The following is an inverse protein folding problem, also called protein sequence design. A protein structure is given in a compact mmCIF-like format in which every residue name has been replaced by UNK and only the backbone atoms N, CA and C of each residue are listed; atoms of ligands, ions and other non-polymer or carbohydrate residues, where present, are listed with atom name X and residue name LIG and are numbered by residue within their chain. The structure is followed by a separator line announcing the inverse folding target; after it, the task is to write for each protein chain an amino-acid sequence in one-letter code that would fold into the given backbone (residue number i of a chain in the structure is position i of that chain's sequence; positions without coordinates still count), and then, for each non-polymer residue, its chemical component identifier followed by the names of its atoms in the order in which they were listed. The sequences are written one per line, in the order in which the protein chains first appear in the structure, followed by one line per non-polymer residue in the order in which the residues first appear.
data_IF_569556043745
#
_entry.id   IF_569556043745
#
_cell.length_a   1.000
_cell.length_b   1.000
_cell.length_c   1.000
_cell.angle_alpha   90.00
_cell.angle_beta   90.00
_cell.angle_gamma   90.00
#
_symmetry.space_group_name_H-M   'P 1'
#
loop_
_entity.id
_entity.type
_entity.pdbx_description
1 polymer ?
#
# COMPACT_ATOMS: atom_id res chain seq x y z
N UNK A 1 -4.58 22.21 12.55
CA UNK A 1 -5.54 21.80 13.47
C UNK A 1 -6.24 22.98 13.96
N UNK A 2 -7.28 23.27 14.09
CA UNK A 2 -7.85 24.39 14.62
C UNK A 2 -7.99 24.56 15.92
N UNK A 3 -6.98 24.56 16.69
CA UNK A 3 -6.23 24.86 18.42
C UNK A 3 -7.09 26.00 18.65
N UNK A 4 -7.24 27.15 17.72
CA UNK A 4 -8.16 28.55 18.33
C UNK A 4 -9.88 27.85 18.57
N UNK A 5 -10.30 26.90 18.33
CA UNK A 5 -11.71 26.70 18.77
C UNK A 5 -11.49 26.50 19.67
N UNK A 6 -11.11 25.43 19.88
CA UNK A 6 -10.44 24.46 21.15
C UNK A 6 -10.63 25.57 22.50
N UNK A 7 -9.39 26.16 22.20
CA UNK A 7 -8.76 27.65 23.08
C UNK A 7 -10.18 27.99 23.66
N UNK A 8 -10.96 28.88 22.63
CA UNK A 8 -11.96 29.30 23.11
C UNK A 8 -13.12 29.10 23.52
N UNK A 9 -13.13 28.02 23.28
CA UNK A 9 -13.82 27.35 24.21
C UNK A 9 -13.91 27.06 25.48
N UNK A 10 -12.64 26.97 26.20
CA UNK A 10 -11.95 27.38 27.39
C UNK A 10 -12.75 28.42 28.41
N UNK A 11 -13.20 29.46 27.25
CA UNK A 11 -14.10 30.61 27.80
C UNK A 11 -15.50 30.18 28.10
N UNK A 12 -15.99 29.85 29.25
CA UNK A 12 -17.07 29.09 29.61
C UNK A 12 -18.13 30.32 29.60
N UNK A 13 -17.93 31.65 29.81
CA UNK A 13 -19.11 32.43 29.68
C UNK A 13 -19.60 32.68 28.54
N UNK A 14 -17.89 33.33 27.61
CA UNK A 14 -18.20 33.53 26.23
C UNK A 14 -19.58 31.78 25.34
N UNK A 15 -18.86 30.78 25.26
CA UNK A 15 -18.95 29.80 25.34
C UNK A 15 -21.04 29.35 25.38
N UNK A 16 -21.65 30.12 26.63
CA UNK A 16 -22.57 30.23 27.06
C UNK A 16 -23.49 31.48 26.41
N UNK A 17 -22.94 32.74 26.55
CA UNK A 17 -23.61 33.58 25.71
C UNK A 17 -23.95 33.24 24.25
N UNK A 18 -22.99 32.78 23.17
CA UNK A 18 -23.06 31.99 22.22
C UNK A 18 -24.04 31.26 22.38
N UNK A 19 -24.68 30.06 23.12
CA UNK A 19 -25.47 29.26 22.59
C UNK A 19 -27.05 30.47 23.47
N UNK A 20 -26.79 31.08 23.80
CA UNK A 20 -28.10 32.24 24.83
C UNK A 20 -28.94 32.74 23.39
N UNK A 21 -27.58 33.46 22.61
CA UNK A 21 -27.58 34.43 21.54
C UNK A 21 -28.44 33.43 20.51
N UNK A 22 -27.99 31.80 20.22
CA UNK A 22 -28.48 31.06 19.51
C UNK A 22 -29.98 30.90 19.60
N UNK A 23 -30.43 30.59 20.83
CA UNK A 23 -31.81 30.04 21.69
C UNK A 23 -32.59 31.41 20.99
N UNK A 24 -32.17 33.01 21.35
CA UNK A 24 -32.66 33.99 20.93
C UNK A 24 -32.89 33.63 19.31
N UNK A 25 -31.56 33.61 18.88
CA UNK A 25 -32.08 34.22 17.40
C UNK A 25 -32.85 32.92 16.30
N UNK A 26 -33.28 31.67 17.15
CA UNK A 26 -34.18 30.68 16.51
C UNK A 26 -35.31 30.78 16.90
N UNK A 27 -36.07 31.62 18.48
CA UNK A 27 -37.01 31.85 18.61
C UNK A 27 -37.51 31.05 19.88
N UNK A 28 -36.53 30.08 20.34
CA UNK A 28 -36.53 29.76 21.35
C UNK A 28 -37.51 30.14 22.49
N UNK A 29 -38.39 29.14 22.93
CA UNK A 29 -39.20 29.18 24.07
C UNK A 29 -39.40 28.34 25.31
N UNK A 30 -40.09 28.44 26.24
CA UNK A 30 -40.40 27.46 27.55
C UNK A 30 -40.76 26.22 26.65
N UNK A 31 -41.49 26.27 25.49
CA UNK A 31 -42.57 24.94 24.38
C UNK A 31 -41.35 24.50 24.12
N UNK A 32 -40.26 25.20 23.31
CA UNK A 32 -39.44 24.60 22.33
C UNK A 32 -38.13 25.72 22.36
N UNK A 33 -37.32 24.57 22.70
CA UNK A 33 -35.88 25.04 23.13
C UNK A 33 -35.28 24.19 21.83
N UNK A 34 -33.69 25.01 21.60
CA UNK A 34 -33.47 25.34 20.28
C UNK A 34 -32.07 23.98 20.25
N UNK A 35 -31.74 23.56 21.38
CA UNK A 35 -31.24 22.70 21.40
C UNK A 35 -31.61 21.23 22.12
N UNK A 36 -32.31 21.37 23.12
CA UNK A 36 -33.30 20.47 23.45
C UNK A 36 -34.18 19.41 22.33
N UNK A 37 -35.42 20.60 21.66
CA UNK A 37 -35.91 20.08 20.83
C UNK A 37 -35.38 19.87 19.71
N UNK A 38 -34.49 20.02 19.18
CA UNK A 38 -33.62 19.88 18.10
C UNK A 38 -33.47 18.85 16.92
N UNK A 39 -34.10 17.62 17.96
CA UNK A 39 -34.40 16.13 17.35
C UNK A 39 -33.29 15.45 16.31
N UNK A 40 -33.59 14.40 16.42
CA UNK A 40 -32.32 13.71 15.43
C UNK A 40 -32.44 14.49 13.90
N UNK A 41 -32.84 14.40 13.54
CA UNK A 41 -33.64 14.76 12.08
C UNK A 41 -32.96 16.36 11.49
N UNK A 42 -31.81 17.06 12.51
CA UNK A 42 -31.12 18.16 12.63
C UNK A 42 -29.62 17.72 13.32
N UNK A 43 -29.35 16.41 13.64
CA UNK A 43 -27.91 16.00 13.15
C UNK A 43 -27.56 15.73 12.11
N UNK A 44 -26.30 16.37 12.49
CA UNK A 44 -25.25 15.49 11.51
C UNK A 44 -24.97 14.25 11.29
N UNK A 45 -25.19 13.45 12.80
CA UNK A 45 -25.50 12.36 12.61
C UNK A 45 -26.14 11.34 12.68
N UNK A 46 -27.56 11.73 12.20
CA UNK A 46 -28.79 10.94 12.13
C UNK A 46 -28.25 9.50 11.21
N UNK A 47 -28.04 9.74 10.04
CA UNK A 47 -27.44 8.31 9.20
C UNK A 47 -26.42 7.38 9.49
N UNK A 48 -26.08 8.05 10.97
CA UNK A 48 -24.99 7.23 11.40
C UNK A 48 -25.23 6.50 12.32
N UNK A 49 -26.78 6.40 12.88
CA UNK A 49 -27.25 5.94 14.06
C UNK A 49 -27.60 4.07 13.45
N UNK A 50 -27.31 3.75 12.50
CA UNK A 50 -27.82 2.23 12.12
C UNK A 50 -26.26 1.65 12.35
N UNK A 51 -25.60 2.47 12.81
CA UNK A 51 -24.04 1.96 12.38
C UNK A 51 -23.23 2.03 14.46
N UNK A 52 -24.38 2.34 15.02
CA UNK A 52 -23.49 2.42 16.77
C UNK A 52 -23.61 1.35 17.43
N UNK A 53 -24.71 0.21 17.26
CA UNK A 53 -24.07 -0.93 18.07
C UNK A 53 -22.69 -1.37 17.54
N UNK A 54 -22.21 -1.27 16.36
CA UNK A 54 -20.99 -1.66 15.91
C UNK A 54 -19.62 -0.52 16.47
N UNK A 55 -19.79 0.61 15.99
CA UNK A 55 -19.03 1.41 16.82
C UNK A 55 -18.53 1.44 18.68
N UNK A 56 -19.98 0.99 19.43
CA UNK A 56 -20.01 0.61 20.47
C UNK A 56 -19.18 -0.65 20.61
N UNK A 57 -19.36 -1.47 20.11
CA UNK A 57 -18.52 -2.74 20.27
C UNK A 57 -17.14 -3.23 19.22
N UNK A 58 -16.70 -2.00 19.04
CA UNK A 58 -15.28 -1.38 18.14
C UNK A 58 -14.20 -1.71 19.99
N UNK A 59 -13.21 -2.37 19.48
CA UNK A 59 -11.97 -2.05 20.66
C UNK A 59 -11.06 -1.40 20.19
N UNK A 60 -10.93 -0.41 21.04
CA UNK A 60 -9.73 0.70 21.04
C UNK A 60 -8.58 -0.27 20.11
N UNK A 61 -8.26 0.51 19.10
CA UNK A 61 -7.08 0.29 17.75
C UNK A 61 -5.88 0.06 19.17
N UNK A 62 -5.18 -1.00 19.48
CA UNK A 62 -3.58 -1.47 20.06
C UNK A 62 -2.78 -1.49 19.05
N UNK A 63 -1.47 -1.13 19.29
CA UNK A 63 -0.10 -1.33 18.19
C UNK A 63 0.51 -2.62 18.94
N UNK A 64 0.43 -3.84 18.35
CA UNK A 64 1.02 -4.82 18.44
C UNK A 64 1.87 -5.67 17.98
N UNK A 65 2.54 -6.30 18.07
CA UNK A 65 3.69 -6.64 17.32
C UNK A 65 4.18 -6.95 15.85
N UNK A 66 4.39 -6.76 15.22
CA UNK A 66 4.14 -6.86 14.08
C UNK A 66 3.77 -8.46 13.92
N UNK A 67 2.94 -9.26 13.12
CA UNK A 67 2.78 -10.65 12.52
C UNK A 67 3.92 -11.39 12.21
N UNK A 68 4.00 -12.60 12.68
CA UNK A 68 5.25 -13.61 12.10
C UNK A 68 4.20 -13.42 10.93
N UNK A 69 5.46 -14.49 10.08
CA UNK A 69 5.28 -14.76 8.80
C UNK A 69 3.95 -16.12 8.53
N UNK A 70 2.87 -15.75 7.43
CA UNK A 70 1.75 -16.90 7.12
C UNK A 70 1.18 -16.68 8.28
N UNK A 71 0.66 -15.78 9.37
CA UNK A 71 -0.94 -15.43 10.21
C UNK A 71 -1.28 -14.18 9.54
N UNK A 72 -2.34 -13.77 9.17
CA UNK A 72 -3.28 -12.67 9.00
C UNK A 72 -3.18 -11.91 10.52
N UNK A 73 -3.12 -11.03 11.05
CA UNK A 73 -3.34 -10.11 12.01
C UNK A 73 -4.40 -9.86 12.37
N UNK A 74 -5.22 -9.01 13.30
CA UNK A 74 -6.40 -8.76 13.40
C UNK A 74 -6.85 -7.26 12.39
N UNK A 75 -7.31 -7.05 11.69
CA UNK A 75 -7.29 -5.88 10.67
C UNK A 75 -8.83 -5.57 11.06
N UNK A 76 -9.03 -4.14 11.40
CA UNK A 76 -10.17 -3.19 11.30
C UNK A 76 -10.70 -3.00 10.16
N UNK A 77 -11.76 -3.69 9.62
CA UNK A 77 -12.00 -4.02 8.37
C UNK A 77 -12.93 -2.62 8.23
N UNK A 78 -13.37 -1.58 8.77
CA UNK A 78 -14.00 -0.78 9.01
C UNK A 78 -12.99 0.69 9.44
N UNK A 79 -11.74 0.40 9.38
CA UNK A 79 -10.80 1.50 9.95
C UNK A 79 -10.71 2.33 8.48
N UNK A 80 -11.08 1.89 7.24
CA UNK A 80 -10.83 2.73 6.00
C UNK A 80 -12.61 3.12 5.52
N UNK A 81 -13.50 2.86 6.24
CA UNK A 81 -14.76 3.28 5.64
C UNK A 81 -14.91 4.61 5.51
N UNK A 82 -14.08 5.60 5.92
CA UNK A 82 -14.23 6.75 5.41
C UNK A 82 -13.86 7.48 4.04
N UNK A 83 -12.69 6.72 3.06
CA UNK A 83 -12.92 6.13 2.08
C UNK A 83 -13.75 6.64 1.17
N UNK A 84 -13.42 7.03 -0.11
CA UNK A 84 -14.52 7.44 -1.13
C UNK A 84 -14.99 6.02 -1.65
N UNK A 85 -16.37 5.44 -2.20
CA UNK A 85 -17.19 4.05 -2.28
C UNK A 85 -16.48 3.56 -3.17
N UNK A 86 -15.28 4.50 -4.28
CA UNK A 86 -14.55 3.89 -5.45
C UNK A 86 -13.30 3.11 -5.26
N UNK A 87 -13.17 3.21 -3.91
CA UNK A 87 -11.87 2.52 -3.02
C UNK A 87 -12.42 1.38 -2.49
N UNK A 88 -12.33 0.19 -4.01
CA UNK A 88 -13.43 -0.77 -3.37
C UNK A 88 -13.01 -1.99 -2.14
N UNK A 89 -11.16 -2.03 -2.20
CA UNK A 89 -10.48 -2.93 -1.42
C UNK A 89 -9.48 -1.78 -1.03
N UNK A 90 -8.86 -1.61 0.61
CA UNK A 90 -7.80 -0.84 0.95
C UNK A 90 -7.36 -1.60 2.39
N UNK A 91 -6.06 -1.88 2.31
CA UNK A 91 -5.48 -2.27 3.84
C UNK A 91 -4.38 -1.28 4.29
N UNK A 92 -4.11 -0.95 5.02
CA UNK A 92 -2.83 -0.30 5.61
C UNK A 92 -2.51 -0.36 6.94
N UNK A 93 -1.37 -0.94 7.44
CA UNK A 93 -0.40 -1.22 7.89
C UNK A 93 0.11 0.10 8.64
N UNK A 94 -0.02 0.67 9.79
CA UNK A 94 0.90 1.87 10.69
C UNK A 94 1.39 1.47 11.68
N UNK A 95 3.17 2.07 11.45
CA UNK A 95 4.05 1.44 12.40
C UNK A 95 4.19 2.47 13.80
N UNK A 96 4.89 1.92 14.62
CA UNK A 96 5.26 2.71 15.85
C UNK A 96 6.41 2.15 16.35
N UNK A 97 7.18 3.04 16.46
CA UNK A 97 8.36 2.28 17.34
C UNK A 97 7.91 1.84 19.25
N UNK A 98 7.79 0.80 19.82
CA UNK A 98 7.66 1.16 20.99
C UNK A 98 8.75 0.04 21.72
N UNK A 99 9.36 0.92 22.61
CA UNK A 99 10.74 0.22 23.58
C UNK A 99 11.69 -0.73 22.14
N UNK A 100 12.17 -0.23 20.99
CA UNK A 100 13.02 -0.24 20.46
C UNK A 100 12.20 -1.13 19.08
N UNK A 101 11.09 -1.71 19.58
CA UNK A 101 10.38 -2.66 18.86
C UNK A 101 9.09 -1.93 17.93
N UNK A 102 9.09 -2.53 16.36
CA UNK A 102 7.96 -1.84 15.70
C UNK A 102 7.00 -2.29 16.26
N UNK A 103 5.93 -1.76 16.48
CA UNK A 103 4.18 -2.25 16.91
C UNK A 103 3.04 -1.61 15.65
N UNK A 104 2.62 -2.28 14.75
CA UNK A 104 1.25 -1.95 14.00
C UNK A 104 0.22 -2.29 14.69
N UNK A 105 -0.46 -1.53 13.76
CA UNK A 105 -1.96 -1.40 13.71
C UNK A 105 -2.26 -2.18 12.43
N UNK A 106 -3.77 -2.47 12.00
CA UNK A 106 -3.88 -3.01 10.46
C UNK A 106 -5.29 -2.56 10.35
N UNK A 107 -5.33 -1.69 9.28
CA UNK A 107 -7.48 -0.93 8.87
C UNK A 107 -7.34 -1.28 7.86
N UNK A 108 -8.58 -1.81 7.42
CA UNK A 108 -9.30 -2.40 5.97
C UNK A 108 -10.45 -1.42 5.80
N UNK A 109 -10.67 -1.64 4.39
CA UNK A 109 -12.03 -1.88 3.57
C UNK A 109 -11.88 -3.12 2.61
N UNK A 110 -12.57 -4.21 2.71
CA UNK A 110 -12.46 -5.52 2.24
C UNK A 110 -11.25 -6.07 2.07
N UNK A 111 -10.34 -5.93 3.38
CA UNK A 111 -8.63 -6.02 3.09
C UNK A 111 -8.26 -7.01 2.63
N UNK A 112 -9.05 -8.46 2.85
CA UNK A 112 -9.00 -9.79 2.02
C UNK A 112 -9.69 -9.92 1.22
N UNK A 113 -10.67 -9.27 0.68
CA UNK A 113 -11.01 -9.73 -0.60
C UNK A 113 -10.20 -10.17 -2.04
N UNK A 114 -9.94 -10.69 -2.63
CA UNK A 114 -9.13 -11.20 -3.67
C UNK A 114 -9.84 -10.92 -5.06
N UNK A 115 -8.60 -9.83 -5.72
CA UNK A 115 -9.02 -9.02 -6.81
C UNK A 115 -7.88 -8.87 -7.76
N UNK A 116 -8.03 -8.62 -9.20
CA UNK A 116 -6.58 -8.30 -10.27
C UNK A 116 -6.22 -6.86 -9.43
N UNK A 117 -5.04 -7.00 -8.94
CA UNK A 117 -4.11 -6.14 -8.54
C UNK A 117 -3.07 -5.69 -9.20
N UNK A 118 -3.43 -5.74 -10.87
CA UNK A 118 -2.45 -5.53 -11.99
C UNK A 118 -1.41 -6.02 -11.80
N UNK A 119 -0.29 -4.72 -12.35
CA UNK A 119 1.15 -4.68 -12.24
C UNK A 119 1.47 -4.11 -10.73
N UNK A 120 0.77 -3.89 -10.17
CA UNK A 120 1.23 -3.76 -8.32
C UNK A 120 1.43 -5.30 -8.19
N UNK A 121 1.37 -6.29 -8.34
CA UNK A 121 1.79 -7.64 -8.39
C UNK A 121 3.13 -8.09 -9.19
N UNK A 122 3.28 -7.18 -9.98
CA UNK A 122 4.90 -7.96 -10.86
C UNK A 122 6.12 -7.83 -9.98
N UNK A 123 6.61 -7.07 -8.44
CA UNK A 123 7.11 -7.15 -7.56
C UNK A 123 7.33 -8.45 -6.74
N UNK A 124 6.26 -9.49 -6.53
CA UNK A 124 6.48 -10.45 -6.43
C UNK A 124 7.43 -11.62 -6.77
N UNK A 125 7.23 -12.07 -7.95
CA UNK A 125 8.29 -13.06 -8.72
C UNK A 125 9.73 -12.19 -8.56
N UNK A 126 10.08 -10.97 -8.25
CA UNK A 126 11.23 -10.50 -8.32
C UNK A 126 11.57 -10.68 -6.87
N UNK A 127 10.99 -10.42 -5.74
CA UNK A 127 10.94 -10.65 -4.90
C UNK A 127 11.54 -12.20 -4.71
N UNK A 128 10.66 -13.11 -4.91
CA UNK A 128 10.97 -14.74 -4.75
C UNK A 128 11.82 -15.01 -5.16
N UNK A 129 12.84 -14.15 -6.25
CA UNK A 129 14.30 -14.16 -7.35
C UNK A 129 15.21 -13.85 -6.16
N UNK A 130 15.01 -12.86 -5.44
CA UNK A 130 15.72 -12.03 -4.92
C UNK A 130 16.35 -13.14 -3.82
N UNK A 131 15.29 -13.54 -2.84
CA UNK A 131 15.18 -14.37 -2.06
C UNK A 131 16.54 -15.85 -2.69
N UNK A 132 15.91 -16.58 -3.36
CA UNK A 132 16.71 -17.42 -3.97
C UNK A 132 17.97 -17.41 -4.25
N UNK A 133 17.98 -16.54 -4.79
CA UNK A 133 19.62 -15.58 -5.17
C UNK A 133 20.58 -15.28 -3.60
N UNK A 134 19.78 -14.93 -2.88
CA UNK A 134 20.73 -15.05 -1.42
C UNK A 134 20.57 -16.27 -1.36
N UNK A 135 19.48 -17.19 -1.20
CA UNK A 135 20.17 -17.94 -0.71
C UNK A 135 21.21 -19.41 -1.08
N UNK A 136 21.28 -19.13 -2.68
CA UNK A 136 22.40 -19.58 -3.53
C UNK A 136 23.33 -19.24 -3.23
N UNK A 137 23.66 -17.67 -3.17
CA UNK A 137 24.84 -17.00 -3.38
C UNK A 137 25.21 -15.85 -2.60
N UNK A 138 24.96 -16.16 -1.18
CA UNK A 138 24.77 -15.55 -0.13
C UNK A 138 26.13 -13.62 -0.11
N UNK A 139 27.01 -14.26 -0.72
CA UNK A 139 28.75 -13.23 -0.90
C UNK A 139 28.44 -12.87 -2.13
N UNK A 140 27.54 -13.13 -2.76
CA UNK A 140 27.22 -12.70 -4.23
C UNK A 140 26.65 -10.72 -4.15
N UNK A 141 26.84 -10.26 -5.23
CA UNK A 141 26.91 -8.75 -5.10
C UNK A 141 25.68 -8.72 -6.77
N UNK A 142 24.21 -8.80 -6.57
CA UNK A 142 23.54 -9.06 -7.50
C UNK A 142 23.52 -8.08 -8.72
N UNK A 143 24.47 -6.74 -8.80
CA UNK A 143 24.89 -5.95 -9.76
C UNK A 143 25.65 -6.61 -10.42
N UNK A 144 26.11 -7.67 -10.21
CA UNK A 144 27.18 -8.93 -11.18
C UNK A 144 26.48 -9.75 -11.86
N UNK A 145 25.09 -9.65 -11.51
CA UNK A 145 24.48 -10.74 -12.22
C UNK A 145 23.60 -10.13 -13.47
N UNK A 146 23.86 -11.27 -14.34
CA UNK A 146 22.49 -10.82 -15.89
C UNK A 146 21.39 -11.71 -15.82
N UNK A 147 20.89 -11.31 -16.49
CA UNK A 147 19.77 -12.47 -16.94
C UNK A 147 20.23 -12.73 -18.57
N UNK A 148 20.18 -14.01 -18.96
CA UNK A 148 20.43 -14.26 -20.23
C UNK A 148 19.93 -15.46 -20.94
N UNK A 149 20.19 -15.32 -22.50
CA UNK A 149 19.05 -16.60 -23.07
C UNK A 149 20.32 -17.69 -23.12
N UNK A 150 20.12 -18.69 -22.67
CA UNK A 150 21.35 -19.55 -23.21
C UNK A 150 21.40 -20.12 -24.27
N UNK A 151 20.06 -19.93 -25.85
CA UNK A 151 20.18 -19.87 -26.73
C UNK A 151 20.10 -19.03 -27.83
N UNK A 152 20.62 -17.93 -26.93
CA UNK A 152 21.05 -16.18 -27.75
C UNK A 152 21.80 -16.02 -27.02
N UNK A 153 23.06 -15.67 -27.24
CA UNK A 153 24.31 -14.76 -26.34
C UNK A 153 24.45 -13.82 -26.37
N UNK A 154 23.52 -12.68 -27.40
CA UNK A 154 23.61 -11.20 -27.63
C UNK A 154 22.06 -10.88 -26.26
N UNK A 155 21.57 -11.96 -26.04
CA UNK A 155 20.66 -11.33 -25.23
C UNK A 155 21.24 -11.04 -23.83
N UNK A 156 21.31 -10.36 -22.83
CA UNK A 156 21.67 -9.93 -21.95
C UNK A 156 21.26 -8.79 -21.22
N UNK A 157 20.40 -9.25 -19.91
CA UNK A 157 20.07 -8.08 -18.98
C UNK A 157 20.89 -7.66 -17.46
N UNK A 158 21.56 -6.70 -17.29
CA UNK A 158 21.37 -6.61 -15.95
C UNK A 158 20.13 -6.75 -15.35
N UNK A 159 20.47 -7.65 -14.42
CA UNK A 159 19.92 -7.85 -12.93
C UNK A 159 18.84 -6.79 -12.77
N UNK A 160 20.00 -5.99 -12.24
CA UNK A 160 18.99 -4.71 -11.70
C UNK A 160 18.30 -3.63 -12.37
N UNK A 161 19.01 -3.15 -13.66
CA UNK A 161 18.25 -2.71 -14.24
C UNK A 161 16.51 -3.19 -15.23
N UNK A 162 16.84 -4.87 -15.41
CA UNK A 162 15.51 -5.57 -15.14
C UNK A 162 14.48 -5.05 -14.22
N UNK A 163 14.65 -5.12 -13.29
CA UNK A 163 14.14 -4.86 -11.66
C UNK A 163 14.09 -3.68 -11.58
N UNK A 164 14.87 -2.76 -11.98
CA UNK A 164 14.16 -0.88 -12.36
C UNK A 164 13.35 -1.00 -13.80
N UNK A 165 13.38 -1.52 -14.57
CA UNK A 165 12.27 -1.35 -15.67
C UNK A 165 11.23 -2.02 -15.50
N UNK A 166 10.62 -3.13 -14.40
CA UNK A 166 9.69 -3.64 -14.45
C UNK A 166 8.89 -2.17 -13.41
N UNK A 167 9.73 -1.53 -12.63
CA UNK A 167 9.20 0.06 -11.76
C UNK A 167 8.55 0.99 -12.33
N UNK A 168 9.78 1.12 -13.28
CA UNK A 168 9.78 3.26 -13.58
C UNK A 168 9.24 2.93 -15.39
N UNK A 169 9.15 1.21 -15.81
CA UNK A 169 8.45 1.65 -16.94
C UNK A 169 9.23 2.46 -18.12
N UNK A 170 10.43 2.71 -18.24
CA UNK A 170 11.56 3.06 -18.84
C UNK A 170 11.97 2.15 -20.43
N UNK A 171 11.06 0.74 -20.29
CA UNK A 171 11.39 -0.11 -21.43
C UNK A 171 13.20 0.04 -21.72
N UNK A 172 14.36 -0.22 -21.11
CA UNK A 172 15.21 0.17 -21.38
C UNK A 172 16.12 -1.44 -22.08
N UNK A 173 15.17 -2.14 -21.60
CA UNK A 173 15.43 -3.88 -21.84
C UNK A 173 14.31 -4.24 -22.73
N UNK A 174 13.04 -4.60 -21.50
CA UNK A 174 12.04 -4.82 -22.27
C UNK A 174 10.63 -4.22 -21.57
N UNK A 175 9.55 -4.29 -22.48
CA UNK A 175 8.32 -3.99 -21.30
C UNK A 175 8.22 -4.73 -19.83
N UNK A 176 7.48 -3.93 -19.11
CA UNK A 176 7.33 -4.37 -17.59
C UNK A 176 6.62 -5.48 -17.39
N UNK A 177 5.78 -6.08 -18.31
CA UNK A 177 5.13 -7.38 -18.48
C UNK A 177 6.06 -8.12 -18.69
N UNK A 178 6.32 -8.01 -19.99
CA UNK A 178 7.74 -9.07 -20.58
C UNK A 178 8.22 -9.41 -19.39
N UNK A 179 9.06 -8.92 -18.98
CA UNK A 179 9.95 -8.73 -17.88
C UNK A 179 9.63 -9.33 -16.27
N UNK A 180 8.19 -9.29 -15.80
CA UNK A 180 7.65 -9.91 -14.78
C UNK A 180 7.07 -11.33 -15.31
N UNK A 181 6.45 -10.98 -16.67
CA UNK A 181 6.47 -12.72 -17.13
C UNK A 181 8.14 -14.13 -16.56
N UNK A 182 9.38 -12.78 -17.17
CA UNK A 182 10.29 -13.14 -16.99
C UNK A 182 11.15 -13.72 -16.17
N UNK A 183 10.95 -13.05 -14.83
CA UNK A 183 10.96 -13.44 -13.17
C UNK A 183 9.76 -14.67 -12.92
N UNK A 184 8.85 -14.74 -13.19
CA UNK A 184 7.96 -16.09 -12.90
C UNK A 184 8.80 -16.90 -13.77
N UNK A 185 9.58 -17.40 -14.71
CA UNK A 185 9.97 -18.60 -15.07
C UNK A 185 11.22 -19.13 -14.37
N UNK A 186 11.57 -18.26 -13.24
CA UNK A 186 12.75 -19.29 -12.08
C UNK A 186 11.91 -19.92 -10.94
N UNK A 187 10.30 -20.26 -11.03
CA UNK A 187 9.73 -20.77 -9.83
C UNK A 187 8.72 -21.59 -10.65
N UNK A 188 7.82 -22.59 -10.26
CA UNK A 188 6.73 -22.95 -11.04
C UNK A 188 5.43 -22.12 -10.22
N UNK A 189 4.42 -21.87 -11.24
CA UNK A 189 3.40 -21.18 -10.67
C UNK A 189 2.68 -20.93 -9.52
N UNK A 190 2.61 -22.70 -9.25
CA UNK A 190 1.86 -23.28 -8.21
C UNK A 190 2.74 -22.89 -6.91
N UNK A 191 4.07 -22.97 -6.94
CA UNK A 191 5.22 -22.67 -5.88
C UNK A 191 5.45 -21.36 -5.69
N UNK A 192 5.51 -20.47 -6.20
CA UNK A 192 5.45 -19.07 -6.41
C UNK A 192 4.09 -18.75 -5.42
N UNK A 193 3.23 -19.17 -5.53
CA UNK A 193 1.69 -18.98 -5.19
C UNK A 193 2.08 -19.37 -3.23
N UNK A 194 2.18 -20.44 -3.19
CA UNK A 194 2.16 -21.23 -1.89
C UNK A 194 3.55 -20.56 -1.37
N UNK A 195 4.31 -20.18 -2.09
CA UNK A 195 5.31 -18.98 -0.77
C UNK A 195 4.61 -17.58 -0.73
N UNK A 196 4.03 -17.28 -1.45
CA UNK A 196 3.05 -15.56 -1.43
C UNK A 196 2.14 -16.20 -0.08
N UNK A 197 1.31 -17.39 -0.15
CA UNK A 197 0.60 -17.81 1.10
C UNK A 197 0.99 -17.69 1.70
N UNK A 198 2.27 -18.30 2.46
CA UNK A 198 3.44 -18.35 3.23
C UNK A 198 4.15 -16.92 3.93
N UNK A 199 4.08 -16.28 3.39
CA UNK A 199 4.44 -14.76 3.71
C UNK A 199 3.04 -14.54 4.64
N UNK A 200 1.80 -14.33 3.71
CA UNK A 200 0.42 -13.24 4.24
C UNK A 200 -0.20 -14.39 5.04
N UNK A 201 0.17 -15.49 4.97
CA UNK A 201 -1.36 -16.60 5.77
C UNK A 201 -2.43 -16.25 4.64
N UNK A 202 -2.94 -15.73 3.98
CA UNK A 202 -3.69 -15.71 2.79
C UNK A 202 -3.53 -17.16 2.39
N UNK A 203 -4.66 -18.23 2.69
CA UNK A 203 -4.46 -19.09 1.68
C UNK A 203 -5.80 -19.22 0.48
N UNK A 204 -6.31 -18.40 0.19
CA UNK A 204 -7.23 -17.91 -0.18
C UNK A 204 -6.82 -17.20 -1.26
N UNK A 205 -5.49 -16.32 -2.16
CA UNK A 205 -5.23 -15.67 -2.89
C UNK A 205 -4.75 -16.28 -3.96
N UNK A 206 -4.87 -16.76 -5.12
CA UNK A 206 -4.51 -17.07 -6.46
C UNK A 206 -3.28 -16.05 -6.92
N UNK A 207 -1.70 -17.02 -7.43
CA UNK A 207 -0.88 -16.13 -7.89
C UNK A 207 -0.18 -16.88 -9.00
N UNK A 208 -1.04 -17.30 -9.93
CA UNK A 208 -0.57 -18.35 -11.13
C UNK A 208 -1.19 -17.76 -12.59
N UNK A 209 -1.47 -16.54 -12.86
CA UNK A 209 -1.70 -15.78 -13.96
C UNK A 209 -0.21 -15.47 -14.41
N UNK A 210 -0.03 -14.79 -15.94
CA UNK A 210 0.60 -13.96 -16.68
C UNK A 210 -0.01 -12.31 -16.61
N UNK A 211 1.12 -11.73 -17.12
CA UNK A 211 0.76 -10.11 -17.20
C UNK A 211 0.48 -9.53 -18.70
N UNK A 212 -0.22 -10.60 -19.35
CA UNK A 212 -0.66 -10.33 -20.82
C UNK A 212 0.40 -10.31 -21.78
N UNK A 213 1.47 -10.52 -21.81
CA UNK A 213 2.88 -10.49 -22.42
C UNK A 213 3.53 -11.97 -22.38
N UNK A 214 4.43 -12.10 -23.30
CA UNK A 214 5.54 -12.93 -23.27
C UNK A 214 6.56 -12.76 -22.76
N UNK A 215 7.21 -13.54 -22.30
CA UNK A 215 8.49 -13.52 -21.28
C UNK A 215 9.61 -12.99 -22.23
N UNK A 216 10.33 -11.93 -21.91
CA UNK A 216 11.44 -11.49 -22.67
C UNK A 216 12.22 -12.14 -22.91
N UNK A 217 12.40 -13.18 -22.11
CA UNK A 217 13.61 -14.28 -22.39
C UNK A 217 12.65 -15.47 -22.16
N UNK A 218 12.63 -16.57 -22.92
CA UNK A 218 11.66 -17.81 -22.49
C UNK A 218 12.42 -18.79 -21.24
N UNK A 219 13.44 -19.13 -21.73
CA UNK A 219 14.31 -19.80 -20.86
C UNK A 219 15.29 -19.39 -20.29
N UNK A 220 15.27 -18.30 -19.52
CA UNK A 220 15.96 -17.65 -18.78
C UNK A 220 17.09 -18.09 -17.70
N UNK A 221 18.15 -17.55 -17.53
CA UNK A 221 19.45 -18.11 -16.77
C UNK A 221 19.57 -16.84 -16.09
N UNK A 222 20.06 -17.16 -14.99
CA UNK A 222 20.51 -15.56 -13.99
C UNK A 222 22.39 -16.25 -13.83
N UNK A 223 23.30 -15.43 -14.31
CA UNK A 223 24.99 -15.44 -14.62
C UNK A 223 25.45 -14.64 -14.10
N UNK A 224 26.32 -15.16 -12.73
CA UNK A 224 26.94 -14.45 -12.75
C UNK A 224 28.45 -14.08 -13.48
N UNK A 225 28.96 -12.74 -13.56
CA UNK A 225 29.59 -12.34 -14.92
C UNK A 225 30.93 -12.50 -13.77
N UNK A 226 30.96 -12.66 -12.52
CA UNK A 226 32.29 -12.33 -11.95
C UNK A 226 33.39 -13.68 -11.58
N UNK A 227 32.63 -14.95 -11.31
CA UNK A 227 32.92 -16.52 -11.07
C UNK A 227 32.04 -17.14 -12.30
N UNK A 228 31.54 -16.55 -13.71
CA UNK A 228 31.14 -17.29 -15.16
C UNK A 228 30.46 -18.38 -14.61
N UNK A 229 29.50 -18.10 -13.85
CA UNK A 229 28.80 -19.34 -13.34
C UNK A 229 27.35 -19.01 -13.05
N UNK A 230 26.53 -19.85 -13.68
CA UNK A 230 24.84 -20.16 -13.55
C UNK A 230 24.07 -20.27 -12.66
N UNK A 231 23.61 -19.04 -11.91
CA UNK A 231 23.16 -19.32 -10.53
C UNK A 231 21.44 -20.02 -10.84
N UNK A 232 21.00 -19.79 -11.77
CA UNK A 232 19.61 -20.14 -11.66
C UNK A 232 19.15 -20.41 -12.82
N UNK A 233 18.27 -21.10 -13.34
CA UNK A 233 17.83 -21.61 -15.14
C UNK A 233 16.20 -21.69 -14.65
N UNK A 234 15.81 -21.23 -15.64
CA UNK A 234 14.18 -21.57 -16.13
C UNK A 234 13.77 -22.88 -15.48
N UNK A 235 12.23 -23.00 -14.94
CA UNK A 235 12.30 -23.91 -14.70
C UNK A 235 10.58 -24.30 -15.61
N UNK A 236 10.43 -25.30 -15.85
CA UNK A 236 9.57 -26.47 -16.78
C UNK A 236 8.23 -25.12 -16.06
N UNK A 237 7.66 -24.82 -17.43
CA UNK A 237 6.40 -24.06 -17.74
C UNK A 237 4.87 -24.92 -17.02
N UNK A 238 4.59 -24.32 -16.00
CA UNK A 238 3.47 -24.92 -15.15
C UNK A 238 2.05 -24.02 -15.98
N UNK A 239 0.84 -25.10 -15.60
CA UNK A 239 -0.22 -24.60 -16.23
C UNK A 239 -0.65 -23.14 -15.77
N UNK A 240 -1.49 -21.98 -16.25
CA UNK A 240 -1.73 -20.81 -16.19
C UNK A 240 -2.97 -20.69 -15.18
N UNK A 241 -3.15 -20.09 -14.27
CA UNK A 241 -4.16 -19.66 -13.75
C UNK A 241 -4.60 -17.91 -13.52
N UNK A 242 -5.28 -17.83 -12.26
CA UNK A 242 -5.57 -15.94 -11.97
C UNK A 242 -4.60 -15.52 -11.24
N UNK A 243 -4.37 -14.29 -11.34
CA UNK A 243 -3.84 -13.45 -10.19
C UNK A 243 -4.73 -12.81 -9.96
N UNK A 244 -5.44 -13.29 -8.74
CA UNK A 244 -6.33 -12.49 -7.58
C UNK A 244 -5.80 -12.64 -6.13
N UNK A 245 -5.15 -11.50 -5.72
CA UNK A 245 -4.50 -11.42 -4.15
C UNK A 245 -5.03 -10.24 -4.05
N UNK A 246 -5.52 -9.89 -2.51
CA UNK A 246 -6.02 -9.33 -1.62
C UNK A 246 -5.28 -7.65 -1.19
N UNK A 247 -6.05 -6.81 -0.92
CA UNK A 247 -5.13 -5.37 -0.59
C UNK A 247 -4.18 -6.04 0.51
N UNK A 248 -4.63 -6.50 1.73
CA UNK A 248 -4.08 -7.00 2.95
C UNK A 248 -2.43 -7.70 1.96
N UNK A 249 -2.03 -8.75 1.10
CA UNK A 249 -1.35 -8.98 0.22
C UNK A 249 -0.07 -7.94 0.00
N UNK A 250 -0.71 -7.39 -0.63
CA UNK A 250 0.10 -6.08 -1.13
C UNK A 250 0.33 -5.62 0.22
N UNK A 251 -0.39 -5.01 0.71
CA UNK A 251 0.21 -4.03 2.37
C UNK A 251 1.05 -5.25 2.90
N UNK A 252 1.10 -6.03 3.28
CA UNK A 252 1.66 -7.27 3.99
C UNK A 252 3.30 -7.19 2.89
N UNK A 253 3.14 -7.28 1.77
CA UNK A 253 4.01 -7.29 1.33
C UNK A 253 5.20 -5.77 0.98
N UNK A 254 4.57 -5.18 1.26
CA UNK A 254 5.89 -3.56 0.94
C UNK A 254 5.69 -3.75 2.30
N UNK A 255 5.34 -3.85 3.44
CA UNK A 255 5.66 -3.63 4.72
C UNK A 255 6.73 -4.25 5.45
N UNK A 256 6.84 -6.05 4.54
CA UNK A 256 7.81 -6.30 4.80
C UNK A 256 8.80 -6.27 4.09
N UNK A 257 8.75 -5.23 3.20
CA UNK A 257 9.77 -4.63 2.28
C UNK A 257 10.54 -3.28 2.68
N UNK A 258 9.65 -2.63 3.40
CA UNK A 258 9.96 -1.14 3.64
C UNK A 258 10.64 -1.46 5.59
N UNK A 259 9.68 -2.17 5.93
CA UNK A 259 10.23 -2.49 7.61
C UNK A 259 11.24 -3.86 7.69
N UNK A 260 12.08 -4.43 6.68
CA UNK A 260 12.73 -5.47 6.26
C UNK A 260 13.70 -5.40 7.88
N UNK A 261 14.93 -4.62 8.00
CA UNK A 261 15.78 -3.94 8.79
C UNK A 261 14.95 -4.08 10.47
N UNK A 262 13.90 -3.77 10.40
CA UNK A 262 13.43 -3.22 11.75
C UNK A 262 12.61 -4.59 12.56
N UNK A 263 12.56 -5.57 11.33
CA UNK A 263 11.71 -6.93 11.88
C UNK A 263 12.56 -7.85 12.41
N UNK A 264 11.75 -8.54 13.42
CA UNK A 264 12.42 -9.63 14.19
C UNK A 264 12.30 -10.86 13.67
N UNK A 265 13.86 -11.75 13.30
CA UNK A 265 13.97 -12.74 12.61
C UNK A 265 12.78 -13.10 11.78
N UNK A 266 12.02 -14.07 12.57
CA UNK A 266 10.74 -14.86 12.83
C UNK A 266 9.96 -14.23 11.65
N UNK A 267 10.06 -12.85 11.19
CA UNK A 267 9.39 -12.32 10.77
C UNK A 267 9.73 -11.31 9.34
N UNK A 268 10.89 -11.63 9.07
CA UNK A 268 11.88 -11.26 7.82
C UNK A 268 11.66 -12.15 6.61
N UNK A 269 11.52 -11.57 5.33
CA UNK A 269 11.43 -12.14 4.17
C UNK A 269 12.41 -13.58 4.12
N UNK A 270 12.46 -14.97 4.16
CA UNK A 270 12.87 -16.03 4.58
C UNK A 270 14.22 -15.85 3.51
N UNK A 271 15.39 -15.40 3.29
CA UNK A 271 16.63 -15.87 2.89
C UNK A 271 17.40 -14.67 2.29
N UNK A 272 16.49 -13.53 2.52
CA UNK A 272 16.71 -12.26 2.15
C UNK A 272 17.23 -11.21 2.73
N UNK A 273 18.70 -11.04 1.89
CA UNK A 273 19.73 -10.19 2.56
C UNK A 273 19.70 -8.45 1.83
N UNK A 274 20.00 -8.03 3.41
CA UNK A 274 19.31 -6.21 3.43
C UNK A 274 19.96 -5.70 1.96
N UNK A 275 21.55 -6.26 1.63
CA UNK A 275 22.59 -5.75 0.09
C UNK A 275 21.33 -6.14 -0.51
N UNK A 276 20.77 -7.49 -1.03
CA UNK A 276 20.58 -7.41 -2.07
C UNK A 276 19.24 -6.98 -2.29
N UNK A 277 17.93 -6.67 -1.19
CA UNK A 277 16.69 -6.15 -0.75
C UNK A 277 17.12 -4.62 -1.64
N UNK A 278 18.30 -3.86 -1.04
CA UNK A 278 18.41 -2.79 -1.36
C UNK A 278 18.14 -2.59 -2.83
N UNK A 279 18.50 -2.93 -3.80
CA UNK A 279 18.24 -3.13 -5.22
C UNK A 279 16.58 -2.85 -5.68
N UNK A 280 15.56 -3.99 -5.16
CA UNK A 280 14.32 -3.36 -5.21
C UNK A 280 14.05 -2.07 -4.51
N UNK A 281 14.46 -2.03 -3.26
CA UNK A 281 13.86 -0.57 -2.63
C UNK A 281 14.58 0.65 -3.34
N UNK A 282 15.62 0.71 -4.39
CA UNK A 282 15.74 1.65 -5.49
C UNK A 282 15.32 1.60 -6.65
N UNK A 283 14.51 0.60 -6.43
CA UNK A 283 14.03 0.04 -7.72
C UNK A 283 11.93 0.95 -7.58
N UNK A 284 11.97 0.30 -6.85
CA UNK A 284 10.81 0.86 -5.79
C UNK A 284 10.30 2.22 -5.66
N UNK A 285 11.28 3.12 -5.42
CA UNK A 285 11.29 4.37 -5.36
C UNK A 285 11.32 5.37 -6.60
N UNK A 286 11.18 4.37 -7.64
CA UNK A 286 11.48 5.26 -9.14
C UNK A 286 10.17 4.72 -9.79
N UNK A 287 9.24 3.92 -9.18
CA UNK A 287 7.96 3.86 -9.66
C UNK A 287 7.35 5.32 -10.04
N UNK A 288 6.55 5.08 -11.09
CA UNK A 288 6.05 6.33 -11.48
C UNK A 288 4.52 6.91 -10.66
N UNK A 289 4.28 6.10 -10.12
CA UNK A 289 2.77 7.13 -9.20
C UNK A 289 3.53 7.53 -8.16
N UNK A 290 3.40 8.97 -8.31
CA UNK A 290 3.78 9.48 -7.17
C UNK A 290 2.60 10.26 -6.12
N UNK A 291 1.38 9.61 -6.09
CA UNK A 291 0.62 10.34 -5.14
C UNK A 291 0.88 10.65 -3.76
N UNK A 292 1.82 9.89 -2.77
CA UNK A 292 2.12 10.31 -1.89
C UNK A 292 3.25 11.78 -2.04
N UNK A 293 3.58 11.89 -3.22
CA UNK A 293 4.45 13.09 -3.42
C UNK A 293 2.99 14.64 -3.10
N UNK A 294 2.43 14.13 -4.37
CA UNK A 294 0.71 15.06 -4.53
C UNK A 294 0.43 14.74 -2.78
N UNK A 295 0.30 14.27 -1.96
CA UNK A 295 -0.33 13.83 -0.69
C UNK A 295 0.53 15.16 -0.05
N UNK A 296 1.97 15.15 -0.03
CA UNK A 296 2.81 15.89 1.00
C UNK A 296 3.04 17.03 0.17
N UNK A 297 2.67 17.07 -0.91
CA UNK A 297 2.62 18.80 -1.65
C UNK A 297 1.32 19.73 -1.19
N UNK A 298 0.11 18.50 -1.05
CA UNK A 298 -1.22 19.21 -0.69
C UNK A 298 -1.24 19.67 0.16
N UNK A 299 -0.53 19.08 1.59
CA UNK A 299 -1.07 19.18 2.96
C UNK A 299 0.14 20.20 3.60
N UNK A 300 0.81 20.86 2.53
CA UNK A 300 1.96 21.85 2.91
C UNK A 300 2.89 21.01 3.71
N UNK A 301 3.34 19.60 3.78
CA UNK A 301 4.37 18.93 4.60
C UNK A 301 5.65 18.90 3.58
N UNK A 302 5.75 19.18 2.65
CA UNK A 302 7.05 18.62 1.71
C UNK A 302 8.41 19.24 2.51
N UNK A 303 8.14 20.36 2.38
CA UNK A 303 9.28 21.20 2.59
C UNK A 303 9.82 20.97 4.15
N UNK A 304 9.24 20.25 5.20
CA UNK A 304 9.41 20.51 6.43
C UNK A 304 9.49 18.96 7.22
N UNK A 305 9.07 17.85 6.00
CA UNK A 305 9.55 16.50 6.66
C UNK A 305 11.43 16.07 6.64
N UNK A 306 11.90 15.61 7.36
CA UNK A 306 13.10 14.82 7.01
C UNK A 306 13.01 13.68 6.57
N UNK A 307 14.01 12.75 5.96
CA UNK A 307 13.96 11.31 5.86
C UNK A 307 13.18 10.88 5.11
N UNK A 308 12.55 11.55 3.96
CA UNK A 308 11.32 10.68 3.45
C UNK A 308 11.92 9.26 2.28
N UNK A 309 11.25 8.58 3.02
CA UNK A 309 11.04 6.97 1.89
C UNK A 309 9.57 6.82 1.15
N UNK A 310 9.85 6.76 0.25
CA UNK A 310 8.88 6.55 -1.10
C UNK A 310 8.58 5.08 -1.71
N UNK A 311 8.22 3.88 -1.08
CA UNK A 311 8.95 2.82 -2.00
C UNK A 311 7.21 2.61 -2.59
N UNK A 312 7.17 2.81 -3.79
CA UNK A 312 5.69 2.63 -5.06
C UNK A 312 5.74 1.38 -5.84
N UNK A 313 4.45 1.06 -6.30
CA UNK A 313 4.13 0.24 -7.45
C UNK A 313 3.00 0.43 -7.48
N UNK A 314 2.83 0.93 -9.19
CA UNK A 314 1.03 1.13 -9.33
C UNK A 314 0.85 -0.15 -10.39
N UNK A 315 -0.26 -0.39 -10.41
CA UNK A 315 -1.31 -0.50 -11.62
C UNK A 315 -2.11 -0.21 -12.11
N UNK A 316 -2.59 -0.15 -13.56
CA UNK A 316 -3.96 0.57 -14.08
C UNK A 316 -4.32 -0.39 -15.38
N UNK A 317 -5.76 0.01 -15.63
CA UNK A 317 -5.82 -0.99 -17.04
C UNK A 317 -7.50 -0.88 -16.89
N UNK A 318 -8.27 -1.43 -17.78
CA UNK A 318 -9.25 -1.62 -17.87
C UNK A 318 -9.99 -2.37 -17.96
N UNK A 319 -11.13 -3.46 -17.97
CA UNK A 319 -11.28 -4.59 -18.23
C UNK A 319 -13.14 -4.93 -19.05
N UNK A 320 -12.84 -5.27 -19.96
CA UNK A 320 -13.81 -5.20 -20.86
C UNK A 320 -14.61 -6.51 -20.12
N UNK A 321 -14.48 -7.62 -19.48
CA UNK A 321 -14.75 -8.35 -18.55
C UNK A 321 -15.86 -8.07 -17.73
N UNK A 322 -15.37 -6.93 -16.63
CA UNK A 322 -15.71 -6.45 -15.68
C UNK A 322 -16.39 -5.50 -15.92
N UNK A 323 -16.49 -4.40 -17.10
CA UNK A 323 -16.53 -2.97 -17.98
C UNK A 323 -16.40 -1.97 -16.50
N UNK A 324 -15.09 -1.65 -16.30
CA UNK A 324 -14.51 -1.39 -15.58
C UNK A 324 -12.84 -0.36 -15.77
N UNK A 325 -12.79 0.12 -15.45
CA UNK A 325 -11.12 0.85 -14.83
C UNK A 325 -11.15 0.87 -14.00
N UNK A 326 -9.39 0.50 -13.83
CA UNK A 326 -8.91 0.42 -12.43
C UNK A 326 -7.50 0.98 -12.19
N UNK A 327 -7.75 0.95 -10.46
CA UNK A 327 -6.14 1.37 -10.37
C UNK A 327 -5.91 0.69 -8.89
N UNK A 328 -4.47 0.32 -8.95
CA UNK A 328 -3.97 0.07 -7.72
C UNK A 328 -2.50 0.45 -7.59
N UNK A 329 -2.58 0.78 -6.09
CA UNK A 329 -1.48 1.45 -5.28
C UNK A 329 -1.16 0.88 -4.40
N UNK A 330 -0.09 0.55 -4.53
CA UNK A 330 0.70 -0.16 -2.94
C UNK A 330 2.18 0.98 -2.81
N UNK A 331 2.08 1.28 -2.04
CA UNK A 331 3.02 2.43 -1.00
C UNK A 331 3.50 1.71 0.34
N UNK A 332 4.85 1.88 0.54
CA UNK A 332 5.43 2.52 1.51
C UNK A 332 6.18 3.87 2.18
N UNK A 333 5.59 4.48 3.27
CA UNK A 333 6.17 5.61 3.37
C UNK A 333 6.38 5.68 4.77
N UNK A 334 7.56 6.65 5.05
CA UNK A 334 7.90 7.00 6.03
C UNK A 334 9.08 8.68 6.44
N UNK A 335 8.34 8.98 6.84
CA UNK A 335 9.50 10.37 7.59
C UNK A 335 9.27 11.01 8.82
N UNK A 336 10.39 11.96 8.74
CA UNK A 336 10.62 12.42 10.14
C UNK A 336 9.18 13.83 10.67
N UNK A 337 8.43 13.76 10.90
CA UNK A 337 7.64 14.82 11.24
C UNK A 337 7.77 15.79 12.59
N UNK A 338 8.00 17.02 12.15
CA UNK A 338 8.43 17.90 12.70
C UNK A 338 7.28 18.43 13.52
N UNK A 339 6.18 18.85 13.08
CA UNK A 339 4.78 19.66 13.32
C UNK A 339 4.57 19.45 15.18
N UNK A 340 4.97 18.02 15.60
CA UNK A 340 4.55 18.28 17.29
C UNK A 340 5.28 19.22 17.73
N UNK A 341 6.46 19.38 17.33
CA UNK A 341 7.19 20.67 18.05
C UNK A 341 6.62 21.95 17.93
N UNK A 342 5.39 22.26 17.55
CA UNK A 342 4.81 23.39 17.29
C UNK A 342 4.06 23.18 18.93
N UNK A 343 3.45 21.77 19.69
CA UNK A 343 3.36 21.70 20.46
C UNK A 343 3.74 21.04 21.47
N UNK A 344 4.90 21.34 22.11
CA UNK A 344 5.70 21.11 22.49
C UNK A 344 6.05 19.47 22.47
N UNK A 345 5.95 18.72 21.84
CA UNK A 345 5.81 17.04 21.72
C UNK A 345 7.55 17.26 20.36
N UNK A 346 7.91 16.10 20.86
CA UNK A 346 9.10 15.28 19.93
C UNK A 346 8.86 15.30 18.29
N UNK A 347 9.77 15.42 17.41
CA UNK A 347 9.36 15.13 16.17
C UNK A 347 9.51 13.88 16.52
N UNK A 348 8.03 13.62 15.36
CA UNK A 348 7.57 11.85 15.18
C UNK A 348 7.36 11.19 14.18
N UNK A 349 8.42 10.14 14.02
CA UNK A 349 8.64 9.28 12.84
C UNK A 349 7.20 8.21 12.49
N UNK A 350 6.92 9.37 11.07
CA UNK A 350 5.95 8.04 10.47
C UNK A 350 5.98 7.04 9.92
N UNK A 351 5.58 5.83 9.91
CA UNK A 351 5.47 5.03 8.99
C UNK A 351 4.65 4.14 8.97
N UNK A 352 4.03 4.06 7.51
CA UNK A 352 3.27 3.38 6.95
C UNK A 352 3.37 2.15 5.82
N UNK A 353 2.46 0.83 5.66
CA UNK A 353 1.71 0.81 4.52
C UNK A 353 1.20 0.68 3.38
N UNK A 354 0.76 0.84 2.76
CA UNK A 354 -0.81 1.09 2.32
C UNK A 354 -0.87 0.19 1.11
N UNK A 355 -2.37 -0.37 0.44
CA UNK A 355 -2.92 -0.64 -0.47
C UNK A 355 -4.05 -0.28 -1.15
N UNK A 356 -4.74 0.26 -2.00
CA UNK A 356 -5.50 0.98 -2.34
C UNK A 356 -6.09 0.27 -3.98
N UNK A 357 -7.10 -0.29 -4.25
CA UNK A 357 -7.91 -0.66 -5.11
C UNK A 357 -8.96 0.26 -5.54
N UNK A 358 -8.92 1.23 -6.56
CA UNK A 358 -9.71 1.99 -6.90
C UNK A 358 -10.11 1.42 -8.33
N UNK A 359 -11.90 1.77 -8.52
CA UNK A 359 -12.35 0.98 -9.43
C UNK A 359 -13.89 1.82 -10.14
N UNK A 360 -13.88 2.17 -11.11
CA UNK A 360 -14.73 3.06 -11.93
C UNK A 360 -15.53 2.16 -12.73
N UNK A 361 -16.91 1.91 -12.55
CA UNK A 361 -17.77 1.22 -13.74
C UNK A 361 -17.31 2.19 -14.95
N UNK A 362 -17.42 1.71 -16.40
CA UNK A 362 -17.54 1.97 -17.42
C UNK A 362 -19.21 1.81 -18.40
N UNK A 363 -19.73 2.72 -18.66
CA UNK A 363 -20.55 2.73 -19.73
C UNK A 363 -20.33 1.99 -21.41
N UNK A 364 -19.22 2.90 -21.49
CA UNK A 364 -18.61 2.76 -22.82
C UNK A 364 -17.24 2.45 -23.25
N UNK A 365 -16.77 1.25 -23.04
CA UNK A 365 -15.45 0.69 -23.68
C UNK A 365 -14.63 1.10 -24.76
N UNK A 366 -15.39 2.08 -25.77
CA UNK A 366 -14.34 2.65 -26.35
C UNK A 366 -14.06 3.97 -26.51
N UNK A 367 -14.19 4.74 -25.50
CA UNK A 367 -13.82 5.49 -24.32
C UNK A 367 -13.75 6.07 -23.16
N UNK A 368 -12.69 5.37 -22.15
CA UNK A 368 -12.55 5.54 -21.12
C UNK A 368 -11.92 6.59 -20.09
N UNK A 369 -11.59 7.24 -21.05
CA UNK A 369 -10.74 8.89 -21.02
C UNK A 369 -11.18 9.12 -19.55
N UNK A 370 -12.76 9.71 -19.25
CA UNK A 370 -13.41 10.14 -18.41
C UNK A 370 -12.95 9.66 -16.71
N UNK A 371 -13.49 8.26 -17.15
CA UNK A 371 -13.53 7.40 -15.83
C UNK A 371 -11.44 7.20 -15.42
N UNK A 372 -11.10 7.08 -16.44
CA UNK A 372 -9.30 7.32 -16.09
C UNK A 372 -9.03 8.89 -15.68
N UNK A 373 -9.27 9.57 -15.64
CA UNK A 373 -9.04 10.66 -15.24
C UNK A 373 -9.31 11.25 -13.72
N UNK A 374 -10.95 10.08 -13.24
CA UNK A 374 -11.64 10.45 -12.30
C UNK A 374 -10.98 9.46 -11.13
N UNK A 375 -10.62 8.64 -11.66
CA UNK A 375 -9.74 7.59 -11.27
C UNK A 375 -8.61 8.30 -10.63
N UNK A 376 -7.72 8.70 -11.72
CA UNK A 376 -6.20 8.83 -11.04
C UNK A 376 -6.18 9.96 -9.81
N UNK A 377 -7.70 11.30 -10.32
CA UNK A 377 -7.54 11.96 -9.31
C UNK A 377 -7.84 11.87 -7.93
N UNK A 378 -9.33 10.54 -7.82
CA UNK A 378 -9.82 9.86 -6.69
C UNK A 378 -8.43 9.26 -6.17
N UNK A 379 -7.95 8.70 -6.64
CA UNK A 379 -6.41 7.90 -5.93
C UNK A 379 -5.51 8.56 -4.97
N UNK A 380 -5.30 10.13 -5.92
CA UNK A 380 -4.54 11.49 -5.18
C UNK A 380 -5.42 11.58 -3.80
N UNK A 381 -6.38 11.49 -4.24
CA UNK A 381 -7.23 12.80 -3.13
C UNK A 381 -7.73 11.64 -1.37
N UNK A 382 -7.78 10.52 -1.90
CA UNK A 382 -7.68 9.51 -0.95
C UNK A 382 -6.83 9.26 -0.25
N UNK A 383 -5.20 8.98 -1.37
CA UNK A 383 -3.66 8.90 -0.37
C UNK A 383 -3.76 10.29 0.40
N UNK A 384 -3.99 11.10 -0.15
CA UNK A 384 -3.92 12.52 0.42
C UNK A 384 -4.62 12.62 2.27
N UNK A 385 -5.83 11.98 2.06
CA UNK A 385 -6.57 12.21 2.96
C UNK A 385 -5.89 11.02 4.00
N UNK A 386 -5.25 9.62 3.61
CA UNK A 386 -4.92 9.06 4.59
C UNK A 386 -3.66 9.51 4.87
N UNK A 387 -3.04 10.25 4.27
CA UNK A 387 -2.09 11.05 4.88
C UNK A 387 -2.07 12.10 6.01
N UNK A 388 -2.68 12.94 5.50
CA UNK A 388 -3.62 13.79 6.35
C UNK A 388 -3.78 13.33 7.68
N UNK A 389 -4.71 12.58 7.96
CA UNK A 389 -4.87 11.51 9.06
C UNK A 389 -3.54 10.60 9.78
N UNK A 390 -3.18 10.31 9.13
CA UNK A 390 -1.90 9.72 9.57
C UNK A 390 -0.92 10.95 11.00
N UNK A 391 -0.74 11.99 9.91
CA UNK A 391 -0.32 12.82 10.66
C UNK A 391 -0.89 14.16 11.58
N UNK A 392 -2.06 13.63 11.55
CA UNK A 392 -2.85 14.24 12.60
C UNK A 392 -3.70 13.18 13.97
N UNK A 393 -2.96 12.13 13.40
CA UNK A 393 -3.08 10.95 14.74
C UNK A 393 -4.38 10.37 14.43
N UNK A 394 -5.49 10.82 13.81
CA UNK A 394 -6.78 10.16 13.42
C UNK A 394 -6.93 8.84 13.30
N UNK A 395 -6.03 8.17 12.49
CA UNK A 395 -6.20 6.88 12.66
C UNK A 395 -5.96 6.16 13.70
N UNK A 396 -5.05 6.97 14.44
CA UNK A 396 -4.59 5.94 15.49
C UNK A 396 -5.51 5.95 16.80
N UNK A 397 -6.64 6.87 16.32
CA UNK A 397 -7.98 7.32 17.59
C UNK A 397 -9.32 6.64 16.98
N UNK A 398 -9.59 5.81 16.12
CA UNK A 398 -10.53 5.32 15.76
C UNK A 398 -11.04 3.87 16.55
#
# INVERSE_FOLDING_TARGET
MNNYRLEQAKNRKQVFDNFLQIERKVGANSEKLAFLDRGIEQSPYQNKIPDYPQYLTRRPLQYSSYPVLGKIPYIDQQGLDFLHPQIEEACISLGKFEAGELKTIWLGRNPLKTAQFWSSTKIIPVLHTLSKIDQLFPEGDIKNLDLKDPENATVKFPLDLAIQDIVNYQEKLASSNALATLFKRFETRSNLEIWFQKLTGNSTLKFQGDYGEVSAIQNPIIFDRVTQNTLMKAVTDSPKGDNFVSAYDLTRLISLIGWHAYLPSGCQLPNLQQKTLNSLILAMGQDTARYVDVALETLGIEEVITAPVILSKMGYGDSEIRQTVEACYMAFVQFIDPLPKANGKSAQFRTLALTLRGVIPVKNMGDVTQEALELDARMAAEVTEIIRRVVTDELDQL
#
